data_IF_856632212283
#
_entry.id   IF_856632212283
#
_cell.length_a   1.000
_cell.length_b   1.000
_cell.length_c   1.000
_cell.angle_alpha   90.00
_cell.angle_beta   90.00
_cell.angle_gamma   90.00
#
_symmetry.space_group_name_H-M   'P 1'
#
loop_
_entity.id
_entity.type
_entity.pdbx_description
1 polymer ?
#
# COMPACT_ATOMS: atom_id res chain seq x y z
N UNK A 1 -20.81 -14.85 -15.23
CA UNK A 1 -19.93 -14.67 -15.42
C UNK A 1 -18.63 -15.72 -15.30
N UNK A 2 -17.75 -15.57 -15.79
CA UNK A 2 -16.37 -17.01 -15.50
C UNK A 2 -15.79 -16.19 -14.69
N UNK A 3 -15.94 -17.23 -13.46
CA UNK A 3 -15.00 -17.31 -12.36
C UNK A 3 -13.71 -17.14 -12.39
N UNK A 4 -12.63 -16.07 -11.76
CA UNK A 4 -11.29 -15.57 -12.33
C UNK A 4 -10.71 -17.62 -12.09
N UNK A 5 -9.52 -17.22 -12.78
CA UNK A 5 -9.07 -18.47 -12.24
C UNK A 5 -7.83 -18.30 -11.26
N UNK A 6 -7.45 -19.07 -10.17
CA UNK A 6 -6.86 -18.74 -9.02
C UNK A 6 -5.32 -18.00 -9.04
N UNK A 7 -4.88 -18.58 -10.32
CA UNK A 7 -3.61 -17.38 -10.88
C UNK A 7 -3.99 -16.15 -10.68
N UNK A 8 -5.07 -15.82 -11.53
CA UNK A 8 -5.13 -14.48 -11.53
C UNK A 8 -6.03 -13.81 -10.10
N UNK A 9 -6.44 -14.97 -9.44
CA UNK A 9 -7.41 -14.08 -8.18
C UNK A 9 -6.08 -13.51 -7.22
N UNK A 10 -4.59 -14.70 -7.42
CA UNK A 10 -3.64 -14.26 -6.85
C UNK A 10 -2.99 -12.92 -7.01
N UNK A 11 -2.73 -12.85 -8.20
CA UNK A 11 -2.51 -11.62 -8.79
C UNK A 11 -3.12 -10.59 -8.49
N UNK A 12 -4.39 -10.68 -8.52
CA UNK A 12 -5.22 -9.46 -7.72
C UNK A 12 -5.01 -8.72 -6.25
N UNK A 13 -4.90 -10.15 -5.14
CA UNK A 13 -4.54 -9.95 -4.22
C UNK A 13 -3.08 -8.79 -4.25
N UNK A 14 -1.78 -9.80 -4.73
CA UNK A 14 -0.86 -9.26 -4.53
C UNK A 14 -0.66 -7.89 -5.13
N UNK A 15 -1.46 -7.46 -6.38
CA UNK A 15 -1.30 -6.11 -6.58
C UNK A 15 -1.93 -5.05 -5.82
N UNK A 16 -3.35 -5.67 -5.16
CA UNK A 16 -3.87 -4.80 -3.89
C UNK A 16 -3.01 -4.68 -2.90
N UNK A 17 -1.98 -5.59 -2.63
CA UNK A 17 -1.17 -5.98 -1.30
C UNK A 17 -0.08 -4.78 -1.89
N UNK A 18 0.50 -4.65 -3.04
CA UNK A 18 1.77 -3.98 -3.18
C UNK A 18 1.48 -2.93 -3.20
N UNK A 19 0.25 -1.86 -3.69
CA UNK A 19 -0.53 -0.97 -3.55
C UNK A 19 -0.25 -0.59 -2.41
N UNK A 20 -0.87 -1.01 -1.44
CA UNK A 20 -1.36 -0.80 0.18
C UNK A 20 0.24 -0.44 0.35
N UNK A 21 1.06 -1.58 0.60
CA UNK A 21 2.39 -1.24 0.86
C UNK A 21 2.97 0.01 0.77
N UNK A 22 3.21 0.20 -0.78
CA UNK A 22 4.00 1.59 -1.10
C UNK A 22 2.93 2.79 -1.01
N UNK A 23 2.20 2.71 -0.98
CA UNK A 23 1.09 3.98 0.00
C UNK A 23 1.35 4.11 1.40
N UNK A 24 1.78 3.21 2.08
CA UNK A 24 2.22 3.12 2.95
C UNK A 24 3.31 3.59 3.58
N UNK A 25 4.48 3.19 3.31
CA UNK A 25 6.01 3.66 2.51
C UNK A 25 6.04 5.17 2.65
N UNK A 26 5.27 5.47 1.22
CA UNK A 26 5.08 6.69 0.55
C UNK A 26 4.57 8.22 1.51
N UNK A 27 3.84 7.78 2.36
CA UNK A 27 3.14 8.10 3.94
C UNK A 27 4.26 8.49 4.49
N UNK A 28 5.32 7.41 4.88
CA UNK A 28 6.41 7.83 6.17
C UNK A 28 7.24 8.70 5.47
N UNK A 29 7.58 8.02 3.79
CA UNK A 29 8.55 9.08 3.33
C UNK A 29 7.95 10.69 3.57
N UNK A 30 6.59 10.74 2.86
CA UNK A 30 5.99 12.39 3.29
C UNK A 30 5.67 12.97 4.31
N UNK A 31 5.60 12.30 5.27
CA UNK A 31 5.58 12.83 6.84
C UNK A 31 7.47 13.27 7.52
N UNK A 32 8.34 12.31 6.94
CA UNK A 32 9.35 11.98 7.51
C UNK A 32 10.97 12.92 6.76
N UNK A 33 10.29 13.03 5.32
CA UNK A 33 11.00 13.78 4.30
C UNK A 33 11.40 15.52 4.58
N UNK A 34 12.94 15.76 4.53
CA UNK A 34 12.81 17.27 5.23
C UNK A 34 13.28 17.95 3.52
N UNK A 35 13.63 16.79 2.44
CA UNK A 35 13.38 17.76 1.51
C UNK A 35 12.38 17.62 0.58
N UNK A 36 12.18 19.09 -0.25
CA UNK A 36 10.85 19.51 -0.82
C UNK A 36 11.20 18.00 -1.95
N UNK A 37 11.76 17.59 -2.98
CA UNK A 37 11.54 16.69 -3.79
C UNK A 37 11.38 15.40 -3.65
N UNK A 38 11.68 15.10 -2.34
CA UNK A 38 11.48 14.07 -2.16
C UNK A 38 10.04 13.96 -1.62
N UNK A 39 9.38 14.81 -0.91
CA UNK A 39 8.19 14.81 -0.34
C UNK A 39 6.73 14.87 -1.10
N UNK A 40 7.70 15.76 -2.64
CA UNK A 40 6.88 15.91 -4.26
C UNK A 40 6.69 14.70 -4.66
N UNK A 41 8.33 13.64 -4.72
CA UNK A 41 8.14 12.20 -5.06
C UNK A 41 7.21 11.11 -4.11
N UNK A 42 7.02 11.70 -2.91
CA UNK A 42 6.21 10.65 -1.95
C UNK A 42 4.62 10.96 -2.46
N UNK A 43 4.21 12.41 -2.02
CA UNK A 43 2.82 12.74 -2.81
C UNK A 43 2.25 12.04 -4.07
N UNK A 44 3.29 11.84 -5.38
CA UNK A 44 3.23 11.53 -6.23
C UNK A 44 2.69 9.87 -6.10
N UNK A 45 3.90 9.04 -5.28
CA UNK A 45 3.80 7.84 -5.26
C UNK A 45 2.48 7.14 -4.53
N UNK A 46 1.69 8.35 -3.64
CA UNK A 46 0.08 8.45 -2.69
C UNK A 46 -0.59 8.25 -3.86
N UNK A 47 -0.47 9.40 -4.68
CA UNK A 47 -1.69 9.27 -5.71
C UNK A 47 -1.83 8.24 -6.92
N UNK A 48 -0.42 8.29 -7.50
CA UNK A 48 -0.21 6.91 -8.43
C UNK A 48 -0.88 5.42 -7.96
N UNK A 49 -0.58 5.31 -6.74
CA UNK A 49 -0.67 3.93 -6.04
C UNK A 49 -1.94 4.14 -5.82
N UNK A 50 -2.64 5.21 -5.23
CA UNK A 50 -4.25 5.07 -4.49
C UNK A 50 -4.68 4.62 -5.65
N UNK A 51 -4.81 5.62 -6.90
CA UNK A 51 -5.52 5.41 -8.26
C UNK A 51 -5.58 3.84 -8.75
N UNK A 52 -4.58 3.25 -8.91
CA UNK A 52 -4.08 1.75 -9.14
C UNK A 52 -4.61 0.69 -8.46
N UNK A 53 -4.94 1.05 -6.92
CA UNK A 53 -5.40 0.60 -6.03
C UNK A 53 -7.15 0.81 -6.56
N UNK A 54 -7.20 1.88 -6.21
CA UNK A 54 -9.08 2.05 -6.84
C UNK A 54 -9.55 0.96 -8.21
N UNK A 55 -8.64 0.82 -9.05
CA UNK A 55 -8.88 0.33 -10.09
C UNK A 55 -8.91 -1.41 -10.31
N UNK A 56 -7.61 -1.93 -8.85
CA UNK A 56 -8.00 -3.26 -8.91
C UNK A 56 -8.99 -3.72 -7.50
N UNK A 57 -9.46 -2.04 -7.02
CA UNK A 57 -10.56 -2.61 -6.40
C UNK A 57 -12.04 -3.04 -6.66
N UNK A 58 -11.88 -2.09 -7.71
CA UNK A 58 -13.11 -2.32 -8.79
C UNK A 58 -13.27 -3.66 -9.53
N UNK A 59 -11.89 -4.18 -9.97
CA UNK A 59 -11.98 -5.58 -10.54
C UNK A 59 -12.40 -6.57 -9.13
N UNK A 60 -11.92 -6.77 -8.64
CA UNK A 60 -12.14 -7.43 -7.67
C UNK A 60 -13.68 -7.49 -7.12
N UNK A 61 -14.24 -6.06 -7.03
CA UNK A 61 -15.92 -6.37 -6.66
C UNK A 61 -16.66 -6.47 -8.18
N UNK A 62 -15.87 -6.57 -9.41
CA UNK A 62 -16.62 -7.42 -10.11
C UNK A 62 -16.87 -8.68 -10.02
N UNK A 63 -15.84 -9.16 -9.90
CA UNK A 63 -15.53 -10.57 -9.54
C UNK A 63 -15.62 -11.09 -8.30
N UNK A 64 -16.21 -10.62 -7.55
CA UNK A 64 -16.21 -11.25 -6.23
C UNK A 64 -15.05 -12.24 -5.26
N UNK A 65 -14.16 -11.19 -5.13
CA UNK A 65 -12.56 -10.87 -4.39
C UNK A 65 -12.34 -10.12 -3.55
N UNK A 66 -12.38 -10.68 -2.42
CA UNK A 66 -12.13 -10.29 -0.89
C UNK A 66 -10.22 -10.04 -1.49
N UNK A 67 -10.10 -8.52 -0.73
CA UNK A 67 -8.65 -7.75 -1.22
C UNK A 67 -8.05 -7.84 0.20
N UNK A 68 -6.91 -8.06 0.38
CA UNK A 68 -6.16 -6.80 1.76
C UNK A 68 -6.82 -5.66 1.69
N UNK A 69 -6.29 -5.30 3.16
CA UNK A 69 -7.01 -3.40 3.48
C UNK A 69 -6.05 -3.08 4.29
N UNK A 70 -4.74 -3.30 4.76
CA UNK A 70 -3.61 -3.39 5.38
C UNK A 70 -2.08 -4.08 4.68
N UNK A 71 -1.46 -3.00 5.36
CA UNK A 71 0.11 -3.59 4.50
C UNK A 71 0.04 -4.88 5.48
N UNK A 72 0.80 -5.32 4.62
CA UNK A 72 1.46 -6.48 5.72
C UNK A 72 2.29 -6.77 6.75
N UNK A 73 2.66 -7.82 7.29
CA UNK A 73 3.72 -7.40 8.33
C UNK A 73 4.86 -7.07 8.11
N UNK A 74 5.66 -7.04 7.44
CA UNK A 74 6.65 -6.43 6.83
C UNK A 74 6.61 -5.40 6.67
N UNK A 75 5.84 -4.40 6.08
CA UNK A 75 5.34 -2.97 5.82
C UNK A 75 4.50 -2.69 6.65
N UNK A 76 3.71 -3.38 8.24
CA UNK A 76 2.94 -2.42 8.92
C UNK A 76 4.41 -1.24 9.41
N UNK A 77 3.89 -0.50 9.70
CA UNK A 77 5.12 0.65 10.98
C UNK A 77 5.02 0.28 12.32
N UNK A 78 6.56 -0.13 12.20
CA UNK A 78 6.58 -0.61 13.90
C UNK A 78 5.82 -0.10 14.67
N UNK A 79 5.33 -1.20 15.65
CA UNK A 79 4.48 -0.73 16.92
C UNK A 79 5.30 0.72 17.40
N UNK A 80 4.32 1.76 17.79
CA UNK A 80 4.68 2.80 18.19
C UNK A 80 5.52 3.02 19.37
N UNK A 81 5.72 2.30 20.44
CA UNK A 81 6.81 1.09 21.70
C UNK A 81 7.99 1.26 21.25
N UNK A 82 8.08 0.46 19.40
CA UNK A 82 9.66 0.46 19.39
C UNK A 82 10.11 2.10 18.35
N UNK A 83 9.21 2.69 18.03
CA UNK A 83 9.62 4.17 17.77
C UNK A 83 10.25 5.02 18.78
N UNK A 84 9.84 5.04 19.92
CA UNK A 84 10.34 5.57 21.24
C UNK A 84 11.47 5.85 21.62
N UNK A 85 12.03 4.49 21.74
CA UNK A 85 13.38 3.47 21.70
C UNK A 85 14.00 3.80 20.80
N UNK A 86 13.70 4.19 19.23
CA UNK A 86 14.86 4.24 18.46
C UNK A 86 15.32 5.83 18.11
N UNK A 87 14.64 7.02 19.34
CA UNK A 87 14.90 8.24 19.01
C UNK A 87 15.22 8.75 19.97
N UNK A 88 15.93 7.84 21.37
CA UNK A 88 16.34 8.07 22.49
C UNK A 88 17.75 7.46 22.82
N UNK A 89 18.17 7.48 21.61
CA UNK A 89 19.75 6.81 21.50
C UNK A 89 20.31 7.81 20.05
#
# INVERSE_FOLDING_TARGET
MAKLSSGDEKALKDMAQANINEIAAAKIALNKAESSDVKAFAQKMVDDHGDALTKVQTVAKQKDVTLPTEPDAQHKPWPTSWKKRARRI
#
